data_IF_342787494076
#
_entry.id   IF_342787494076
#
_cell.length_a   1.000
_cell.length_b   1.000
_cell.length_c   1.000
_cell.angle_alpha   90.00
_cell.angle_beta   90.00
_cell.angle_gamma   90.00
#
_symmetry.space_group_name_H-M   'P 1'
#
loop_
_entity.id
_entity.type
_entity.pdbx_description
1 polymer ?
#
# COMPACT_ATOMS: atom_id res chain seq x y z
N UNK A 1 -11.65 -10.52 -22.52
CA UNK A 1 -10.60 -11.02 -22.36
C UNK A 1 -10.66 -10.38 -20.85
N UNK A 2 -10.85 -11.07 -19.57
CA UNK A 2 -10.85 -10.03 -18.29
C UNK A 2 -9.30 -10.40 -17.90
N UNK A 3 -9.17 -9.23 -16.86
CA UNK A 3 -7.64 -8.87 -16.35
C UNK A 3 -7.83 -9.09 -15.17
N UNK A 4 -6.79 -9.96 -14.57
CA UNK A 4 -6.97 -10.22 -12.77
C UNK A 4 -5.32 -9.36 -12.48
N UNK A 5 -5.34 -8.98 -11.45
CA UNK A 5 -4.24 -8.48 -10.66
C UNK A 5 -4.28 -9.49 -9.14
N UNK A 6 -3.34 -9.27 -8.16
CA UNK A 6 -3.53 -10.26 -6.84
C UNK A 6 -3.18 -8.66 -5.73
N UNK A 7 -4.02 -8.28 -5.27
CA UNK A 7 -3.66 -7.16 -4.02
C UNK A 7 -4.07 -7.74 -2.91
N UNK A 8 -3.31 -7.62 -1.90
CA UNK A 8 -3.19 -7.71 -0.35
C UNK A 8 -3.61 -9.39 -0.36
N UNK A 9 -2.67 -10.23 -1.23
CA UNK A 9 -3.07 -11.48 -1.06
C UNK A 9 -4.53 -12.51 -1.92
N UNK A 10 -5.47 -11.23 -2.35
CA UNK A 10 -6.68 -11.43 -3.09
C UNK A 10 -6.48 -11.47 -4.13
N UNK A 11 -7.04 -12.38 -5.15
CA UNK A 11 -7.06 -11.50 -6.40
C UNK A 11 -8.27 -11.53 -7.03
N UNK A 12 -8.17 -10.46 -7.98
CA UNK A 12 -9.48 -9.21 -8.55
C UNK A 12 -9.01 -9.32 -9.85
N UNK A 13 -10.19 -9.41 -10.47
CA UNK A 13 -10.63 -8.10 -11.60
C UNK A 13 -10.67 -7.08 -11.40
N UNK A 14 -9.76 -6.34 -12.56
CA UNK A 14 -9.65 -5.46 -12.46
C UNK A 14 -9.75 -4.47 -13.83
N UNK A 15 -10.17 -5.39 -15.50
CA UNK A 15 -10.83 -4.73 -16.10
C UNK A 15 -10.99 -5.46 -17.00
N UNK A 16 -11.06 -5.13 -18.40
CA UNK A 16 -11.39 -6.47 -19.28
C UNK A 16 -10.61 -5.81 -20.61
N UNK A 17 -10.27 -6.76 -21.29
CA UNK A 17 -9.38 -6.20 -23.05
C UNK A 17 -10.30 -6.62 -24.00
N UNK A 18 -9.91 -6.12 -24.92
CA UNK A 18 -10.37 -6.42 -26.43
C UNK A 18 -8.60 -6.68 -26.64
N UNK A 19 -8.49 -8.16 -27.75
CA UNK A 19 -7.05 -8.12 -28.00
C UNK A 19 -7.17 -7.37 -29.62
N UNK A 20 -6.17 -6.33 -29.71
CA UNK A 20 -6.51 -5.88 -30.96
C UNK A 20 -6.17 -6.20 -31.94
N UNK A 21 -4.48 -6.93 -31.85
CA UNK A 21 -3.49 -7.52 -32.34
C UNK A 21 -2.49 -8.46 -31.95
N UNK A 22 -1.93 -9.53 -32.36
CA UNK A 22 -1.07 -9.80 -32.17
C UNK A 22 0.23 -10.22 -33.11
N UNK A 23 1.58 -10.42 -31.95
CA UNK A 23 2.90 -9.89 -32.65
C UNK A 23 3.56 -10.61 -32.24
N UNK A 24 5.41 -11.02 -32.77
CA UNK A 24 6.49 -11.00 -32.36
C UNK A 24 7.30 -10.30 -31.82
N UNK A 25 7.67 -10.55 -30.53
CA UNK A 25 8.75 -9.41 -29.88
C UNK A 25 9.89 -10.50 -29.19
N UNK A 26 11.12 -10.24 -29.51
CA UNK A 26 11.79 -11.26 -28.70
C UNK A 26 12.20 -10.69 -27.61
N UNK A 27 11.84 -9.28 -26.97
CA UNK A 27 12.39 -8.56 -25.97
C UNK A 27 11.52 -9.14 -24.13
N UNK A 28 12.61 -9.58 -23.46
CA UNK A 28 11.55 -10.09 -21.99
C UNK A 28 10.54 -8.52 -22.00
N UNK A 29 9.71 -9.15 -20.90
CA UNK A 29 8.71 -7.78 -20.22
C UNK A 29 8.89 -8.48 -19.06
N UNK A 30 8.82 -6.66 -17.85
CA UNK A 30 8.95 -6.98 -16.36
C UNK A 30 10.65 -7.43 -15.94
N UNK A 31 11.26 -7.29 -16.76
CA UNK A 31 12.78 -7.73 -16.11
C UNK A 31 12.89 -9.37 -16.13
N UNK A 32 12.66 -9.84 -17.39
CA UNK A 32 12.88 -11.33 -17.16
C UNK A 32 11.52 -12.16 -17.26
N UNK A 33 10.66 -11.20 -16.20
CA UNK A 33 9.96 -12.15 -15.51
C UNK A 33 8.60 -12.64 -16.57
N UNK A 34 8.40 -12.21 -18.08
CA UNK A 34 7.55 -12.63 -18.88
C UNK A 34 8.27 -13.24 -20.19
N UNK A 35 8.10 -13.97 -20.60
CA UNK A 35 9.37 -14.55 -21.83
C UNK A 35 8.52 -14.91 -23.11
N UNK A 36 7.46 -14.70 -23.39
CA UNK A 36 6.82 -15.31 -24.51
C UNK A 36 6.87 -14.07 -25.40
N UNK A 37 7.47 -14.80 -26.70
CA UNK A 37 7.69 -14.05 -27.64
C UNK A 37 6.83 -13.79 -28.65
N UNK A 38 5.58 -14.39 -28.40
CA UNK A 38 4.08 -13.95 -28.92
C UNK A 38 3.74 -13.01 -27.48
N UNK A 39 2.88 -11.95 -28.68
CA UNK A 39 2.43 -11.14 -27.66
C UNK A 39 0.80 -10.59 -28.28
N UNK A 40 0.27 -10.19 -27.16
CA UNK A 40 -1.05 -9.39 -27.61
C UNK A 40 -0.89 -8.15 -27.61
N UNK A 41 -1.09 -7.23 -28.74
CA UNK A 41 -2.02 -5.54 -28.31
C UNK A 41 -3.46 -5.92 -27.64
N UNK A 42 -3.61 -5.14 -26.24
CA UNK A 42 -4.64 -4.96 -25.51
C UNK A 42 -5.07 -3.54 -26.12
N UNK A 43 -6.44 -3.19 -25.89
CA UNK A 43 -7.39 -2.36 -25.71
C UNK A 43 -8.16 -2.03 -24.60
N UNK A 44 -7.64 -1.88 -23.33
CA UNK A 44 -8.23 -2.18 -22.34
C UNK A 44 -9.41 -0.91 -21.51
N UNK A 45 -10.28 -1.77 -21.06
CA UNK A 45 -11.14 -1.09 -20.45
C UNK A 45 -11.22 -1.17 -18.50
N UNK A 46 -10.64 -0.63 -18.04
CA UNK A 46 -10.95 -0.54 -16.14
C UNK A 46 -12.13 -0.64 -15.24
N UNK A 47 -12.51 -1.20 -14.50
CA UNK A 47 -13.23 -0.60 -13.18
C UNK A 47 -13.09 -0.53 -12.79
N UNK A 48 -14.24 1.09 -12.28
CA UNK A 48 -13.62 1.71 -11.45
C UNK A 48 -13.69 1.47 -9.60
N UNK A 49 -14.21 -0.10 -9.69
CA UNK A 49 -13.69 -0.48 -8.30
C UNK A 49 -13.37 -2.19 -8.87
N UNK A 50 -12.43 -2.87 -8.12
CA UNK A 50 -12.54 -4.11 -8.52
C UNK A 50 -12.96 -5.05 -7.95
N UNK A 51 -13.31 -6.12 -8.32
CA UNK A 51 -14.40 -7.25 -8.08
C UNK A 51 -13.33 -8.46 -7.53
N UNK A 52 -12.89 -9.09 -6.30
CA UNK A 52 -13.03 -10.08 -5.66
C UNK A 52 -13.31 -11.38 -5.98
N UNK A 53 -12.67 -12.04 -6.47
CA UNK A 53 -12.82 -13.25 -6.79
C UNK A 53 -13.83 -13.97 -5.93
N UNK A 54 -13.28 -13.72 -4.21
CA UNK A 54 -14.29 -14.31 -3.44
C UNK A 54 -15.31 -13.63 -3.48
N UNK A 55 -16.09 -12.71 -3.78
CA UNK A 55 -16.79 -12.40 -3.66
C UNK A 55 -17.81 -13.01 -4.92
N UNK A 56 -17.45 -13.18 -5.98
CA UNK A 56 -18.22 -13.42 -7.13
C UNK A 56 -17.95 -14.93 -7.71
N UNK A 57 -17.48 -15.50 -6.63
CA UNK A 57 -16.65 -17.12 -6.95
C UNK A 57 -18.13 -18.02 -7.22
N UNK A 58 -19.42 -18.13 -6.28
CA UNK A 58 -20.59 -18.53 -6.05
C UNK A 58 -21.11 -18.94 -7.49
N UNK A 59 -20.87 -17.27 -7.96
CA UNK A 59 -22.05 -17.16 -9.21
C UNK A 59 -21.25 -17.97 -10.44
N UNK A 60 -20.00 -18.27 -10.17
CA UNK A 60 -19.38 -18.57 -11.53
C UNK A 60 -19.11 -19.86 -12.13
N UNK A 61 -19.56 -20.15 -13.02
CA UNK A 61 -19.47 -21.62 -13.39
C UNK A 61 -18.31 -22.55 -13.51
N UNK A 62 -17.43 -21.89 -14.24
CA UNK A 62 -15.85 -22.17 -14.10
C UNK A 62 -15.28 -22.68 -12.53
N UNK A 63 -15.47 -22.11 -12.00
CA UNK A 63 -15.44 -22.38 -10.51
C UNK A 63 -16.29 -23.65 -10.08
N UNK A 64 -15.15 -24.84 -10.14
CA UNK A 64 -15.81 -25.73 -9.82
C UNK A 64 -16.13 -26.20 -8.37
N UNK A 65 -15.18 -26.22 -7.52
CA UNK A 65 -14.61 -26.11 -6.28
C UNK A 65 -15.32 -24.78 -5.38
N UNK A 66 -16.14 -24.45 -4.85
CA UNK A 66 -16.31 -23.11 -3.96
C UNK A 66 -15.45 -23.07 -2.67
N UNK A 67 -15.32 -24.69 -2.46
CA UNK A 67 -14.37 -24.19 -1.16
C UNK A 67 -13.31 -24.27 -1.12
N UNK A 68 -12.30 -24.00 -2.46
CA UNK A 68 -11.15 -23.75 -3.12
C UNK A 68 -11.37 -23.41 -4.24
N UNK A 69 -11.90 -21.95 -4.49
CA UNK A 69 -11.98 -21.40 -5.16
C UNK A 69 -10.52 -20.68 -6.06
N UNK A 70 -10.02 -20.24 -5.14
CA UNK A 70 -8.89 -20.01 -5.71
C UNK A 70 -8.25 -20.86 -6.56
N UNK A 71 -8.04 -22.10 -6.99
CA UNK A 71 -7.64 -23.30 -7.80
C UNK A 71 -8.11 -23.14 -9.29
N UNK A 72 -9.66 -22.54 -9.36
CA UNK A 72 -10.17 -22.24 -10.42
C UNK A 72 -8.91 -20.95 -10.94
N UNK A 73 -8.10 -19.98 -10.36
CA UNK A 73 -7.54 -19.09 -10.87
C UNK A 73 -6.12 -19.17 -11.27
N UNK A 74 -5.36 -20.43 -11.01
CA UNK A 74 -3.98 -20.64 -11.17
C UNK A 74 -3.70 -20.53 -11.92
N UNK A 75 -4.06 -21.13 -13.30
CA UNK A 75 -3.70 -20.92 -14.26
C UNK A 75 -3.60 -19.44 -15.13
N UNK A 76 -2.56 -19.04 -16.12
CA UNK A 76 -1.57 -17.72 -16.75
C UNK A 76 -2.94 -17.14 -17.42
N UNK A 77 -3.81 -18.23 -18.27
CA UNK A 77 -5.08 -18.11 -19.21
C UNK A 77 -5.70 -19.33 -18.68
N UNK A 78 -7.61 -19.01 -18.96
CA UNK A 78 -8.59 -19.94 -18.54
C UNK A 78 -9.67 -19.32 -19.59
N UNK A 79 -10.26 -20.14 -20.13
CA UNK A 79 -11.35 -19.58 -21.23
C UNK A 79 -12.93 -19.95 -20.16
N UNK A 80 -13.50 -19.03 -20.47
CA UNK A 80 -14.77 -18.28 -19.58
C UNK A 80 -15.75 -18.82 -20.76
N UNK A 81 -17.07 -19.35 -19.83
CA UNK A 81 -18.05 -18.99 -20.96
C UNK A 81 -18.68 -17.82 -21.00
N UNK A 82 -19.74 -17.57 -22.11
CA UNK A 82 -20.56 -16.50 -22.28
C UNK A 82 -21.27 -15.92 -21.00
N UNK A 83 -21.84 -16.51 -20.27
CA UNK A 83 -22.68 -16.60 -19.16
C UNK A 83 -21.45 -15.36 -17.93
N UNK A 84 -20.70 -16.37 -17.20
CA UNK A 84 -19.67 -16.34 -16.50
C UNK A 84 -19.26 -14.58 -16.90
N UNK A 85 -19.25 -14.64 -18.67
CA UNK A 85 -18.38 -13.54 -18.69
C UNK A 85 -19.81 -12.44 -18.43
N UNK A 86 -20.52 -12.60 -18.68
CA UNK A 86 -21.61 -11.51 -18.41
C UNK A 86 -22.17 -11.38 -16.67
N UNK A 87 -22.10 -12.18 -15.96
CA UNK A 87 -22.01 -12.59 -14.37
C UNK A 87 -21.32 -10.99 -13.98
N UNK A 88 -19.79 -11.37 -14.40
CA UNK A 88 -18.59 -10.09 -14.29
C UNK A 88 -18.16 -9.06 -14.89
N UNK A 89 -19.24 -9.03 -16.06
CA UNK A 89 -19.05 -7.35 -17.05
C UNK A 89 -19.61 -6.77 -16.29
N UNK A 90 -21.69 -7.49 -15.42
CA UNK A 90 -22.54 -6.68 -14.85
C UNK A 90 -22.35 -5.88 -13.56
N UNK A 91 -21.76 -6.40 -12.98
CA UNK A 91 -20.95 -6.53 -11.14
C UNK A 91 -20.09 -5.05 -11.61
N UNK A 92 -19.32 -4.69 -12.99
CA UNK A 92 -18.28 -3.87 -12.94
C UNK A 92 -19.09 -2.53 -13.71
N UNK A 93 -18.49 -1.28 -12.54
CA UNK A 93 -19.03 0.36 -13.19
C UNK A 93 -17.09 0.43 -14.12
N UNK A 94 -17.36 0.61 -15.10
CA UNK A 94 -16.11 1.14 -16.13
C UNK A 94 -15.81 2.32 -16.43
N UNK A 95 -14.58 2.69 -16.28
CA UNK A 95 -13.93 3.79 -16.03
C UNK A 95 -12.68 3.54 -17.40
N UNK A 96 -12.77 5.04 -17.92
CA UNK A 96 -11.66 4.98 -19.37
C UNK A 96 -10.40 5.07 -19.01
N UNK A 97 -9.80 5.56 -17.51
CA UNK A 97 -8.64 6.09 -17.27
C UNK A 97 -8.14 5.28 -16.38
N UNK A 98 -6.86 4.79 -16.30
CA UNK A 98 -6.13 3.64 -15.40
C UNK A 98 -6.53 4.49 -14.15
N UNK A 99 -7.36 3.15 -13.37
CA UNK A 99 -7.93 3.93 -11.61
C UNK A 99 -6.86 3.64 -10.98
N UNK A 100 -6.76 4.96 -9.67
CA UNK A 100 -5.87 4.80 -8.36
C UNK A 100 -5.29 3.56 -7.78
N UNK A 101 -5.93 2.86 -8.16
CA UNK A 101 -5.94 1.88 -7.43
C UNK A 101 -4.96 0.56 -7.77
N UNK A 102 -4.88 0.60 -9.54
CA UNK A 102 -3.62 0.09 -10.47
C UNK A 102 -2.28 1.16 -10.37
N UNK A 103 -2.45 2.46 -9.66
CA UNK A 103 -1.67 3.53 -9.51
C UNK A 103 -0.45 2.79 -8.97
N UNK A 104 0.97 2.87 -9.00
CA UNK A 104 1.73 2.73 -7.97
C UNK A 104 1.75 4.26 -7.86
N UNK A 105 1.54 4.32 -6.61
CA UNK A 105 2.15 5.42 -5.78
C UNK A 105 3.39 5.09 -5.19
N UNK A 106 4.23 5.43 -6.06
CA UNK A 106 5.72 5.80 -5.09
C UNK A 106 5.80 6.77 -4.55
N UNK A 107 5.84 6.34 -3.06
CA UNK A 107 6.02 7.42 -2.38
C UNK A 107 7.28 7.29 -2.09
N UNK A 108 7.95 8.61 -1.54
CA UNK A 108 9.38 8.24 -1.15
C UNK A 108 9.83 8.03 0.23
N UNK A 109 10.49 6.97 0.34
CA UNK A 109 10.43 6.57 2.24
C UNK A 109 10.71 7.41 3.33
N UNK A 110 10.92 8.53 2.95
CA UNK A 110 10.92 9.85 3.67
C UNK A 110 9.65 10.29 3.96
N UNK A 111 9.33 10.87 2.89
CA UNK A 111 7.63 11.37 2.78
C UNK A 111 6.53 10.20 3.29
N UNK A 112 6.77 9.26 3.06
CA UNK A 112 6.07 8.15 3.60
C UNK A 112 6.01 7.90 4.80
N UNK A 113 7.28 7.67 5.91
CA UNK A 113 7.88 8.09 6.98
C UNK A 113 7.31 9.33 8.06
N UNK A 114 7.29 10.26 6.99
CA UNK A 114 7.02 11.65 7.37
C UNK A 114 5.58 11.48 7.50
N UNK A 115 4.79 11.60 6.47
CA UNK A 115 3.21 10.95 6.51
C UNK A 115 2.77 10.36 8.00
N UNK A 116 3.50 9.47 8.02
CA UNK A 116 3.39 8.44 9.32
C UNK A 116 3.21 8.87 10.48
N UNK A 117 4.34 9.66 10.66
CA UNK A 117 4.58 10.43 11.96
C UNK A 117 3.60 11.48 11.90
N UNK A 118 3.16 12.22 10.69
CA UNK A 118 2.32 13.26 11.36
C UNK A 118 0.95 12.85 11.75
N UNK A 119 0.54 11.68 11.20
CA UNK A 119 -0.81 10.62 11.08
C UNK A 119 -0.87 10.27 12.62
N UNK A 120 0.48 9.80 13.15
CA UNK A 120 0.60 8.87 14.62
C UNK A 120 0.36 10.40 15.74
N UNK A 121 1.13 11.48 15.06
CA UNK A 121 0.62 12.43 16.00
C UNK A 121 -0.76 13.47 16.28
N UNK A 122 -1.37 13.72 15.49
CA UNK A 122 -2.59 13.70 15.06
C UNK A 122 -3.58 12.79 15.57
N UNK A 123 -3.51 11.92 15.91
CA UNK A 123 -4.25 10.34 16.41
C UNK A 123 -3.91 10.60 17.63
N UNK A 124 -2.95 10.47 18.25
CA UNK A 124 -2.33 10.90 19.68
C UNK A 124 -2.68 12.13 20.44
N UNK A 125 -2.68 13.28 19.68
CA UNK A 125 -3.07 14.66 20.00
C UNK A 125 -4.37 14.23 20.35
N UNK A 126 -5.50 13.76 19.10
CA UNK A 126 -6.86 13.58 19.53
C UNK A 126 -7.62 12.79 20.77
N UNK A 127 -6.84 11.93 20.86
CA UNK A 127 -7.48 10.67 21.37
C UNK A 127 -6.58 10.27 23.04
N UNK A 128 -5.27 11.28 23.15
CA UNK A 128 -4.28 10.75 24.78
C UNK A 128 -4.93 12.27 25.56
N UNK A 129 -5.69 11.75 26.86
CA UNK A 129 -5.87 12.89 27.67
C UNK A 129 -4.92 13.65 28.66
N UNK A 130 -3.47 13.12 28.35
CA UNK A 130 -2.51 14.11 28.54
C UNK A 130 -2.09 15.04 27.93
N UNK A 131 -1.48 16.00 28.27
CA UNK A 131 -0.89 16.88 27.93
C UNK A 131 0.75 16.86 26.96
N UNK A 132 0.79 15.50 26.96
CA UNK A 132 2.54 15.35 26.01
C UNK A 132 2.88 13.76 26.43
N UNK A 133 3.25 13.20 25.75
CA UNK A 133 3.75 11.69 25.40
C UNK A 133 5.21 11.96 25.18
N UNK A 134 5.88 11.21 25.62
CA UNK A 134 7.55 10.82 25.75
C UNK A 134 8.01 10.68 24.43
N UNK A 135 8.82 11.18 23.95
CA UNK A 135 9.14 10.53 21.94
C UNK A 135 9.62 9.31 21.66
N UNK A 136 9.95 8.77 23.07
CA UNK A 136 10.34 7.22 22.81
C UNK A 136 8.83 6.18 22.66
N UNK A 137 8.42 6.67 23.27
CA UNK A 137 6.69 5.74 23.55
C UNK A 137 5.85 6.55 22.34
N UNK A 138 6.42 7.52 21.56
CA UNK A 138 5.23 8.15 20.13
C UNK A 138 5.77 7.36 19.61
N UNK A 139 7.16 6.91 19.44
CA UNK A 139 7.91 6.35 18.19
C UNK A 139 7.67 4.64 18.41
N UNK A 140 7.30 4.31 19.45
CA UNK A 140 6.70 3.03 19.63
C UNK A 140 5.24 2.74 18.89
N UNK A 141 4.42 3.55 18.87
CA UNK A 141 3.02 3.79 17.90
C UNK A 141 3.79 3.50 16.53
N UNK A 142 4.43 4.78 16.00
CA UNK A 142 4.54 4.66 14.98
C UNK A 142 5.74 3.74 14.42
N UNK A 143 6.12 2.86 14.95
CA UNK A 143 6.92 1.43 14.31
C UNK A 143 5.66 0.64 14.53
N UNK A 144 4.53 0.48 15.04
CA UNK A 144 3.14 -0.08 14.91
C UNK A 144 2.78 -0.13 13.77
N UNK A 145 2.58 1.22 13.42
CA UNK A 145 1.65 1.69 12.30
C UNK A 145 2.59 1.33 10.69
N UNK A 146 3.92 1.74 10.90
CA UNK A 146 4.35 1.13 9.97
C UNK A 146 4.76 -0.59 9.62
N UNK A 147 4.71 -1.56 10.47
CA UNK A 147 4.58 -2.93 10.33
C UNK A 147 3.44 -3.14 10.30
N UNK A 148 2.36 -2.12 10.62
CA UNK A 148 1.03 -2.52 9.60
C UNK A 148 1.37 -2.72 8.12
N UNK A 149 1.93 -1.24 7.71
CA UNK A 149 2.07 -1.27 6.28
C UNK A 149 3.36 -2.37 5.56
N UNK A 150 3.39 -2.95 6.30
CA UNK A 150 4.51 -3.86 6.04
C UNK A 150 6.41 -3.62 5.98
N UNK A 151 6.32 -2.36 6.21
CA UNK A 151 7.92 -1.61 6.52
C UNK A 151 8.74 -2.13 7.63
N UNK A 152 9.76 -2.96 7.59
CA UNK A 152 10.48 -3.13 8.50
C UNK A 152 11.35 -2.09 8.67
N UNK A 153 11.65 -1.09 9.49
CA UNK A 153 12.45 -0.34 9.97
C UNK A 153 12.44 -0.53 11.50
N UNK A 154 14.00 -0.51 12.06
CA UNK A 154 13.82 -0.92 13.69
C UNK A 154 13.98 0.38 14.66
N UNK A 155 13.60 0.20 15.53
CA UNK A 155 13.52 1.84 16.57
C UNK A 155 15.16 2.39 16.62
N UNK A 156 15.65 2.05 16.19
CA UNK A 156 16.87 2.84 16.10
C UNK A 156 17.20 3.57 15.06
N UNK A 157 16.58 3.48 14.33
CA UNK A 157 16.27 3.65 12.52
C UNK A 157 15.37 5.28 12.62
N UNK A 158 14.13 4.85 13.67
CA UNK A 158 13.24 5.55 13.38
C UNK A 158 13.32 6.88 14.68
N UNK A 159 14.52 6.32 15.75
CA UNK A 159 15.15 7.71 16.64
C UNK A 159 15.96 8.10 15.47
N UNK A 160 16.60 8.10 14.86
CA UNK A 160 17.82 8.58 14.13
C UNK A 160 16.89 9.36 13.05
N UNK A 161 15.75 8.64 12.03
CA UNK A 161 14.97 9.57 11.42
C UNK A 161 14.50 10.83 12.17
N UNK A 162 13.93 10.99 13.19
CA UNK A 162 12.82 11.68 13.86
C UNK A 162 13.55 12.44 14.64
N UNK A 163 15.17 12.65 14.91
CA UNK A 163 16.19 13.40 15.68
C UNK A 163 16.30 14.23 14.42
N UNK A 164 16.60 14.11 12.87
CA UNK A 164 16.81 14.70 11.65
C UNK A 164 16.26 15.27 11.32
N UNK A 165 15.00 14.99 11.50
CA UNK A 165 13.28 15.80 10.82
C UNK A 165 12.78 16.57 11.80
N UNK A 166 13.05 16.46 13.48
CA UNK A 166 12.20 16.86 14.44
C UNK A 166 11.60 18.46 13.90
N UNK A 167 12.48 19.14 13.50
CA UNK A 167 12.11 20.16 13.49
C UNK A 167 11.07 20.47 12.14
N UNK A 168 11.21 19.86 11.05
CA UNK A 168 10.07 19.69 9.76
C UNK A 168 8.51 19.27 10.24
N UNK A 169 8.65 18.75 11.45
CA UNK A 169 7.48 17.97 12.07
C UNK A 169 6.70 19.32 12.41
N UNK A 170 7.30 20.52 13.27
CA UNK A 170 6.68 21.71 14.13
C UNK A 170 6.22 21.49 14.68
N UNK A 171 6.65 20.30 15.47
CA UNK A 171 6.12 20.04 17.05
C UNK A 171 7.15 20.25 18.38
N UNK A 172 5.91 20.83 19.14
CA UNK A 172 7.03 21.48 20.54
C UNK A 172 7.51 20.43 21.14
N UNK A 173 8.81 20.58 21.40
CA UNK A 173 9.84 19.25 22.06
C UNK A 173 9.85 19.92 23.64
N UNK A 174 9.37 18.81 24.84
CA UNK A 174 10.13 19.44 25.75
C UNK A 174 11.37 18.73 26.20
N UNK A 175 12.16 19.67 27.44
CA UNK A 175 13.63 18.59 27.67
C UNK A 175 12.86 17.96 29.37
N UNK A 176 13.62 17.05 29.52
CA UNK A 176 13.69 16.10 30.90
C UNK A 176 14.93 16.04 31.53
N UNK A 177 15.27 15.97 32.85
CA UNK A 177 16.28 15.97 33.60
C UNK A 177 16.64 14.41 33.78
N UNK A 178 15.43 13.23 33.16
CA UNK A 178 16.10 11.86 33.95
C UNK A 178 16.64 11.65 32.07
N UNK A 179 17.75 11.08 32.47
CA UNK A 179 18.52 10.33 31.03
C UNK A 179 18.16 9.91 30.16
N UNK A 180 17.56 8.56 30.69
CA UNK A 180 16.82 7.62 30.27
C UNK A 180 16.01 7.83 29.02
N UNK A 181 15.36 8.96 29.15
CA UNK A 181 14.35 9.55 28.42
C UNK A 181 14.76 10.33 27.15
N UNK A 182 15.83 10.81 27.32
CA UNK A 182 16.93 11.46 26.22
C UNK A 182 16.60 11.07 25.08
N UNK A 183 16.33 11.64 24.10
CA UNK A 183 16.11 11.67 22.47
C UNK A 183 16.71 12.76 21.88
N UNK A 184 18.23 12.89 21.84
CA UNK A 184 18.70 13.88 21.05
C UNK A 184 18.06 14.68 19.70
N UNK A 185 17.68 15.59 19.54
CA UNK A 185 17.18 16.44 18.67
C UNK A 185 18.00 17.36 17.98
N UNK A 186 17.98 17.31 16.35
CA UNK A 186 18.46 18.90 15.94
C UNK A 186 18.22 19.75 15.89
N UNK A 187 18.76 20.90 16.12
CA UNK A 187 17.95 22.57 16.31
C UNK A 187 18.62 23.09 14.73
N UNK A 188 17.54 23.95 14.73
CA UNK A 188 18.04 24.71 13.19
C UNK A 188 19.48 25.03 13.05
N UNK A 189 20.05 25.43 14.39
CA UNK A 189 22.04 25.35 14.04
C UNK A 189 22.55 24.13 13.85
N UNK A 190 21.59 23.06 13.47
CA UNK A 190 22.23 21.65 13.71
C UNK A 190 22.91 20.89 15.12
N UNK A 191 22.53 22.05 16.03
CA UNK A 191 23.73 21.33 17.14
C UNK A 191 22.28 20.36 17.83
N UNK A 192 22.69 19.20 18.51
CA UNK A 192 22.24 18.19 19.07
C UNK A 192 21.46 18.96 20.71
N UNK A 193 20.02 18.90 20.86
CA UNK A 193 19.83 19.14 22.19
C UNK A 193 18.82 18.09 22.86
N UNK A 194 19.19 17.48 24.21
CA UNK A 194 18.32 16.63 24.59
C UNK A 194 16.70 16.68 24.79
N UNK A 195 15.62 16.51 24.33
CA UNK A 195 13.94 16.21 24.27
C UNK A 195 13.67 14.68 25.04
N UNK A 196 13.02 14.92 25.68
CA UNK A 196 12.06 13.82 26.18
C UNK A 196 10.48 13.43 25.97
N UNK A 197 10.12 14.95 25.95
CA UNK A 197 8.54 14.55 25.57
C UNK A 197 8.08 15.38 24.14
N UNK A 198 7.22 15.36 23.61
CA UNK A 198 6.12 16.02 22.87
C UNK A 198 5.04 16.88 23.25
N UNK A 199 5.01 17.92 23.25
CA UNK A 199 3.79 18.42 23.82
C UNK A 199 2.72 17.97 22.62
N UNK A 200 1.39 18.51 23.35
CA UNK A 200 0.29 17.65 22.65
C UNK A 200 -0.94 18.74 23.10
N UNK A 201 -0.61 19.63 23.35
CA UNK A 201 -1.38 21.13 23.61
C UNK A 201 -1.75 21.90 22.14
#
# INVERSE_FOLDING_TARGET
MFLLTKRNGILEFFGYAKVEDTFIDNNSLYNDYYNSKKKLKLKIKYFENPISTLDISDELDFVKNKKRSADSFKSEYKEIGIDDFKVIRRKAKLVNTLPAYLDEISMNLNEFLENTIYLAYNIVKHYETRKQIEILKFLDIVEKFLKGYGVKKDKKYLIHFYSKNAISFGFKHIPSRDPDKFVPLYTYSGDKKNFAYISLE
#
